data_IF_458696891195
#
_entry.id   IF_458696891195
#
_cell.length_a   1.000
_cell.length_b   1.000
_cell.length_c   1.000
_cell.angle_alpha   90.00
_cell.angle_beta   90.00
_cell.angle_gamma   90.00
#
_symmetry.space_group_name_H-M   'P 1'
#
loop_
_entity.id
_entity.type
_entity.pdbx_description
1 polymer ?
#
# COMPACT_ATOMS: atom_id res chain seq x y z
N UNK A 1 10.64 5.79 -10.24
CA UNK A 1 10.81 4.04 -9.50
C UNK A 1 9.08 3.94 -10.51
N UNK A 2 9.16 2.25 -10.53
CA UNK A 2 7.82 2.07 -10.77
C UNK A 2 6.62 2.25 -10.03
N UNK A 3 5.32 2.33 -10.41
CA UNK A 3 4.52 2.49 -9.74
C UNK A 3 3.92 1.85 -8.55
N UNK A 4 4.26 0.06 -8.97
CA UNK A 4 4.30 -0.53 -7.44
C UNK A 4 5.18 -0.79 -6.59
N UNK A 5 6.51 0.25 -6.92
CA UNK A 5 7.20 0.56 -5.86
C UNK A 5 6.60 1.82 -5.06
N UNK A 6 6.20 2.61 -5.96
CA UNK A 6 5.54 4.03 -5.22
C UNK A 6 4.41 3.18 -4.45
N UNK A 7 3.39 2.66 -4.78
CA UNK A 7 2.11 1.73 -4.27
C UNK A 7 2.63 1.30 -2.45
N UNK A 8 4.02 0.40 -2.75
CA UNK A 8 4.09 -0.25 -1.27
C UNK A 8 5.19 0.93 -0.44
N UNK A 9 5.31 1.70 -0.91
CA UNK A 9 6.13 2.89 0.18
C UNK A 9 5.22 3.70 0.57
N UNK A 10 3.67 4.03 -0.16
CA UNK A 10 3.25 4.61 0.73
C UNK A 10 2.26 3.48 1.74
N UNK A 11 2.30 2.54 1.30
CA UNK A 11 1.86 1.29 2.47
C UNK A 11 2.55 1.77 3.93
N UNK A 12 3.81 1.21 3.64
CA UNK A 12 5.20 1.62 4.68
C UNK A 12 4.98 3.07 5.50
N UNK A 13 4.74 3.80 4.44
CA UNK A 13 4.30 5.39 5.20
C UNK A 13 3.26 5.52 5.93
N UNK A 14 2.03 5.16 5.49
CA UNK A 14 0.73 4.89 6.56
C UNK A 14 0.59 4.32 7.73
N UNK A 15 1.52 2.95 7.60
CA UNK A 15 2.05 2.10 8.66
C UNK A 15 2.65 3.04 10.05
N UNK A 16 3.63 3.65 9.80
CA UNK A 16 4.38 4.40 10.11
C UNK A 16 3.84 5.21 10.83
N UNK A 17 3.20 6.43 10.25
CA UNK A 17 2.25 7.60 10.34
C UNK A 17 1.04 6.98 11.30
N UNK A 18 0.40 5.70 11.07
CA UNK A 18 -0.88 5.66 12.07
C UNK A 18 -0.40 4.47 13.42
N UNK A 19 1.12 4.24 13.48
CA UNK A 19 1.75 3.24 14.25
C UNK A 19 1.25 1.91 14.07
N UNK A 20 0.86 1.31 12.68
CA UNK A 20 0.52 0.23 12.72
C UNK A 20 1.41 -0.93 12.25
N UNK A 21 1.42 -1.63 12.96
CA UNK A 21 2.14 -3.25 12.41
C UNK A 21 1.54 -3.65 11.48
N UNK A 22 2.50 -4.79 10.24
CA UNK A 22 1.59 -5.47 9.15
C UNK A 22 0.60 -5.89 9.75
N UNK A 23 0.67 -6.57 11.18
CA UNK A 23 -0.56 -7.84 11.56
C UNK A 23 -1.24 -6.78 12.42
N UNK A 24 -1.21 -5.51 12.79
CA UNK A 24 -2.80 -4.76 12.70
C UNK A 24 -3.27 -4.26 11.21
N UNK A 25 -2.47 -4.31 9.81
CA UNK A 25 -3.17 -3.60 8.61
C UNK A 25 -3.36 -5.17 8.56
N UNK A 26 -2.93 -6.20 8.30
CA UNK A 26 -3.68 -8.23 8.19
C UNK A 26 -4.89 -7.71 8.72
N UNK A 27 -5.33 -7.42 10.14
CA UNK A 27 -6.19 -7.78 10.78
C UNK A 27 -7.18 -6.57 10.51
N UNK A 28 -7.39 -5.38 10.30
CA UNK A 28 -8.04 -4.33 9.95
C UNK A 28 -8.23 -4.53 8.45
N UNK A 29 -7.49 -4.61 7.77
CA UNK A 29 -7.86 -4.78 6.06
C UNK A 29 -8.49 -6.40 5.86
N UNK A 30 -7.99 -7.30 6.45
CA UNK A 30 -8.90 -9.00 5.76
C UNK A 30 -7.66 -9.23 5.05
N UNK A 31 -6.85 -8.14 4.51
CA UNK A 31 -5.86 -8.45 3.86
C UNK A 31 -4.79 -10.19 4.18
N UNK A 32 -4.51 -11.17 3.46
CA UNK A 32 -3.76 -11.76 3.84
C UNK A 32 -1.90 -11.74 4.18
N UNK A 33 -1.60 -11.93 5.44
CA UNK A 33 -0.08 -11.25 5.46
C UNK A 33 1.29 -11.88 4.56
N UNK A 34 0.69 -12.69 3.74
CA UNK A 34 1.61 -13.63 3.13
C UNK A 34 1.03 -12.64 1.87
N UNK A 35 0.03 -11.73 0.76
CA UNK A 35 -0.24 -11.14 0.56
C UNK A 35 0.18 -9.57 0.70
N UNK A 36 0.35 -9.12 1.93
CA UNK A 36 1.17 -8.48 2.27
C UNK A 36 2.70 -8.15 2.85
N UNK A 37 3.07 -9.85 2.79
CA UNK A 37 4.50 -9.86 2.36
C UNK A 37 4.96 -10.14 1.21
N UNK A 38 4.76 -10.52 0.24
CA UNK A 38 4.78 -10.89 -1.19
C UNK A 38 4.69 -9.12 -2.24
N UNK A 39 3.78 -8.37 -1.98
CA UNK A 39 3.47 -7.15 -1.95
C UNK A 39 4.83 -6.65 -1.77
N UNK A 40 5.48 -6.23 -0.70
CA UNK A 40 6.93 -5.80 0.14
C UNK A 40 7.72 -6.28 -0.74
N UNK A 41 7.93 -7.60 -0.95
CA UNK A 41 8.93 -8.78 -1.83
C UNK A 41 9.08 -8.22 -2.65
N UNK A 42 7.98 -7.51 -3.37
CA UNK A 42 8.33 -6.91 -4.92
C UNK A 42 7.39 -8.57 -5.58
N UNK A 43 7.29 -9.70 -4.88
CA UNK A 43 7.18 -10.76 -5.85
C UNK A 43 5.75 -10.66 -6.72
N UNK A 44 5.00 -10.05 -5.99
CA UNK A 44 3.82 -9.79 -6.83
C UNK A 44 3.97 -8.48 -7.88
N UNK A 45 4.91 -9.08 -8.88
CA UNK A 45 5.03 -7.40 -9.57
C UNK A 45 3.62 -6.31 -10.19
N UNK A 46 2.89 -7.14 -9.54
CA UNK A 46 1.57 -5.71 -9.51
C UNK A 46 0.43 -5.70 -7.87
N UNK A 47 0.17 -4.84 -7.72
CA UNK A 47 -0.87 -5.13 -6.64
C UNK A 47 -2.74 -4.39 -7.45
N UNK A 48 -3.41 -5.67 -7.13
CA UNK A 48 -4.44 -5.38 -7.43
C UNK A 48 -5.34 -4.70 -6.95
N UNK A 49 -5.79 -4.06 -7.88
CA UNK A 49 -6.82 -2.64 -7.08
C UNK A 49 -7.50 -2.84 -5.78
N UNK A 50 -8.66 -4.55 -5.95
CA UNK A 50 -9.25 -4.62 -5.08
C UNK A 50 -8.64 -4.69 -3.85
N UNK A 51 -7.43 -5.12 -3.74
CA UNK A 51 -6.51 -5.31 -2.84
C UNK A 51 -6.06 -3.99 -1.96
N UNK A 52 -5.80 -3.26 -2.84
CA UNK A 52 -5.66 -1.82 -2.89
C UNK A 52 -6.90 -1.21 -1.81
N UNK A 53 -7.71 -1.25 -2.30
CA UNK A 53 -9.22 -0.84 -1.74
C UNK A 53 -8.97 -1.63 -0.27
N UNK A 54 -9.25 -3.07 0.23
CA UNK A 54 -8.99 -3.05 1.30
C UNK A 54 -8.26 -2.66 1.70
N UNK A 55 -6.73 -2.61 2.04
CA UNK A 55 -5.65 -1.75 2.48
C UNK A 55 -6.49 -0.22 2.85
N UNK A 56 -6.60 0.22 2.17
CA UNK A 56 -7.19 1.00 2.29
C UNK A 56 -8.29 1.94 3.34
N UNK A 57 -9.36 0.73 3.52
CA UNK A 57 -9.91 0.38 4.44
C UNK A 57 -9.33 0.00 5.81
N UNK A 58 -8.11 -0.76 6.17
CA UNK A 58 -7.61 -1.07 7.18
C UNK A 58 -6.94 0.34 7.72
N UNK A 59 -6.84 0.92 6.60
CA UNK A 59 -6.10 1.97 7.20
C UNK A 59 -7.16 3.21 7.63
N UNK A 60 -8.05 2.94 7.50
CA UNK A 60 -9.63 3.91 7.82
C UNK A 60 -8.87 4.94 7.03
N UNK A 61 -8.78 4.81 5.80
CA UNK A 61 -8.40 5.97 4.60
C UNK A 61 -9.36 5.56 3.66
N UNK A 62 -9.79 7.07 2.27
CA UNK A 62 -10.28 6.90 1.17
C UNK A 62 -9.20 5.71 0.00
N UNK A 63 -9.28 5.74 -1.06
CA UNK A 63 -8.77 5.33 -2.19
C UNK A 63 -8.18 6.81 -2.63
N UNK A 64 -8.77 7.82 -2.47
CA UNK A 64 -8.50 9.22 -2.74
C UNK A 64 -7.29 9.87 -1.85
N UNK A 65 -7.15 9.58 -0.35
CA UNK A 65 -5.90 9.98 -0.01
C UNK A 65 -5.40 9.16 0.13
N UNK A 66 -4.90 7.79 0.00
CA UNK A 66 -4.10 7.16 -0.55
C UNK A 66 -3.09 7.50 -1.70
N UNK A 67 -3.62 7.78 -2.69
CA UNK A 67 -2.85 8.55 -3.79
C UNK A 67 -3.12 9.85 -3.39
N UNK A 68 -2.91 10.47 -2.60
CA UNK A 68 -2.81 11.98 -2.00
C UNK A 68 -1.22 12.22 -1.75
N UNK A 69 -0.51 11.48 -2.58
CA UNK A 69 0.99 11.74 -2.01
C UNK A 69 2.17 12.01 -3.35
N UNK A 70 2.79 12.75 -2.85
CA UNK A 70 4.30 13.46 -3.64
C UNK A 70 4.41 11.60 -4.21
N UNK A 71 4.84 10.99 -3.99
CA UNK A 71 4.95 9.31 -5.03
C UNK A 71 4.58 9.15 -5.68
N UNK A 72 3.31 9.73 -5.92
CA UNK A 72 2.73 9.40 -7.43
C UNK A 72 2.73 10.27 -8.33
N UNK A 73 3.65 11.77 -7.80
CA UNK A 73 3.85 12.80 -8.92
C UNK A 73 4.46 12.08 -10.25
N UNK A 74 4.17 12.20 -11.31
CA UNK A 74 4.47 12.24 -12.63
C UNK A 74 6.11 11.57 -12.86
N UNK A 75 6.66 12.68 -12.23
CA UNK A 75 8.51 13.04 -12.32
C UNK A 75 8.98 11.86 -11.87
N UNK A 76 8.40 11.38 -10.48
CA UNK A 76 8.57 10.10 -9.51
C UNK A 76 8.62 8.52 -10.33
N UNK A 77 7.70 9.11 -11.04
CA UNK A 77 7.27 7.06 -12.00
C UNK A 77 7.87 7.26 -12.84
N UNK A 78 8.49 5.89 -12.95
CA UNK A 78 9.03 5.45 -14.23
C UNK A 78 8.19 4.15 -14.81
N UNK A 79 8.74 3.86 -15.77
CA UNK A 79 7.31 2.74 -16.65
C UNK A 79 8.58 1.45 -16.46
#
# INVERSE_FOLDING_TARGET
MKLADAVILRIEQLCIEKNMTKYDLYKNSGVPQSTLTSIKKKRSGSVKLITLYWICEGFDITIQEFFDSPLFNKDNIVE
#
